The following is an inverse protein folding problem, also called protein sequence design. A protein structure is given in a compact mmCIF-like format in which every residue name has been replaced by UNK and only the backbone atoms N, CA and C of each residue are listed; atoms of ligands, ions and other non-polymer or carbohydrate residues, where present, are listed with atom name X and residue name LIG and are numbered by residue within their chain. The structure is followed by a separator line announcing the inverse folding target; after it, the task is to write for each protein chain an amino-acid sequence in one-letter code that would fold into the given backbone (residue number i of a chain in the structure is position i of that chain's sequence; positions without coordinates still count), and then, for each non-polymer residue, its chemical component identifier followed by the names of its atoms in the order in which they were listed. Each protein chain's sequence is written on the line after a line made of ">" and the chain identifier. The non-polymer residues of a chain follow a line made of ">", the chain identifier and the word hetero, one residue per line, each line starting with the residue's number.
data_IF_747914802813
#
_entry.id   IF_747914802813
#
_cell.length_a   1.000
_cell.length_b   1.000
_cell.length_c   1.000
_cell.angle_alpha   90.00
_cell.angle_beta   90.00
_cell.angle_gamma   90.00
#
_symmetry.space_group_name_H-M   'P 1'
#
loop_
_entity.id
_entity.type
_entity.pdbx_description
1 polymer ?
#
# COMPACT_ATOMS: atom_id res chain seq x y z
N UNK A 1 -20.94 33.17 -30.00
CA UNK A 1 -19.90 32.62 -29.84
C UNK A 1 -19.39 31.47 -30.53
N UNK A 2 -17.89 31.71 -31.47
CA UNK A 2 -17.59 30.68 -32.00
C UNK A 2 -16.84 29.72 -30.96
N UNK A 3 -17.76 28.59 -30.98
CA UNK A 3 -17.02 27.58 -30.33
C UNK A 3 -15.86 26.80 -31.01
N UNK A 4 -14.50 26.80 -30.83
CA UNK A 4 -13.48 26.61 -31.03
C UNK A 4 -13.57 24.74 -30.99
N UNK A 5 -13.53 24.54 -32.21
CA UNK A 5 -13.13 23.01 -31.49
C UNK A 5 -13.83 21.51 -32.77
N UNK A 6 -13.27 20.88 -33.02
CA UNK A 6 -14.10 19.54 -34.35
C UNK A 6 -15.23 19.50 -33.40
N UNK A 7 -15.81 18.72 -34.45
CA UNK A 7 -17.47 18.01 -33.44
C UNK A 7 -16.75 17.00 -33.43
N UNK A 8 -17.96 16.34 -32.54
CA UNK A 8 -17.65 14.76 -32.17
C UNK A 8 -17.37 13.75 -33.28
N UNK A 9 -18.43 14.17 -34.64
CA UNK A 9 -18.28 13.45 -35.39
C UNK A 9 -17.08 13.67 -36.40
N UNK A 10 -16.06 14.96 -36.73
CA UNK A 10 -15.32 15.14 -36.97
C UNK A 10 -13.93 14.68 -36.33
N UNK A 11 -13.73 14.66 -35.47
CA UNK A 11 -13.03 13.52 -34.20
C UNK A 11 -13.15 12.08 -35.03
N UNK A 12 -14.09 11.62 -34.74
CA UNK A 12 -14.42 10.27 -35.08
C UNK A 12 -14.29 9.93 -36.27
N UNK A 13 -14.04 10.46 -37.72
CA UNK A 13 -13.60 10.30 -38.48
C UNK A 13 -12.22 10.54 -38.53
N UNK A 14 -11.46 11.64 -37.79
CA UNK A 14 -10.43 11.60 -38.12
C UNK A 14 -9.18 11.08 -36.95
N UNK A 15 -9.71 10.53 -36.42
CA UNK A 15 -9.21 9.59 -35.34
C UNK A 15 -9.69 8.08 -35.74
N UNK A 16 -10.05 7.71 -36.48
CA UNK A 16 -11.00 6.30 -37.01
C UNK A 16 -11.44 5.68 -35.87
N UNK A 17 -11.82 6.09 -34.81
CA UNK A 17 -12.75 5.85 -33.78
C UNK A 17 -13.94 5.75 -33.39
N UNK A 18 -14.81 4.85 -32.92
CA UNK A 18 -16.37 5.12 -32.93
C UNK A 18 -16.50 6.16 -32.27
N UNK A 19 -17.75 7.22 -32.69
CA UNK A 19 -18.03 8.42 -32.02
C UNK A 19 -18.66 7.79 -30.38
N UNK A 20 -18.87 6.76 -30.15
CA UNK A 20 -19.54 6.34 -28.28
C UNK A 20 -18.33 6.23 -27.69
N UNK A 21 -17.05 6.29 -28.65
CA UNK A 21 -15.52 6.19 -27.61
C UNK A 21 -14.99 7.84 -27.46
N UNK A 22 -15.14 8.58 -28.01
CA UNK A 22 -15.22 9.73 -28.36
C UNK A 22 -16.16 10.44 -27.66
N UNK A 23 -17.26 10.52 -27.53
CA UNK A 23 -18.22 10.99 -26.80
C UNK A 23 -18.05 10.08 -25.31
N UNK A 24 -17.13 9.22 -24.70
CA UNK A 24 -16.85 8.64 -23.46
C UNK A 24 -15.84 9.25 -23.27
N UNK A 25 -14.62 9.33 -23.78
CA UNK A 25 -13.45 10.30 -23.45
C UNK A 25 -14.07 11.30 -22.99
N UNK A 26 -14.82 12.43 -23.54
CA UNK A 26 -15.10 13.65 -23.53
C UNK A 26 -15.76 13.93 -22.29
N UNK A 27 -17.16 13.00 -22.05
CA UNK A 27 -17.33 12.75 -20.61
C UNK A 27 -16.81 12.37 -19.14
N UNK A 28 -15.74 11.75 -19.53
CA UNK A 28 -14.91 11.58 -18.57
C UNK A 28 -14.05 12.84 -18.55
N UNK A 29 -13.77 13.52 -19.28
CA UNK A 29 -12.72 14.80 -19.30
C UNK A 29 -11.07 14.41 -18.56
N UNK A 30 -10.46 13.63 -19.03
CA UNK A 30 -9.22 13.09 -18.19
C UNK A 30 -8.94 12.27 -19.65
N UNK A 31 -7.31 12.76 -20.15
CA UNK A 31 -6.78 11.75 -21.00
C UNK A 31 -6.38 10.39 -20.62
N UNK A 32 -5.89 9.88 -19.39
CA UNK A 32 -5.49 8.85 -18.64
C UNK A 32 -6.49 7.43 -18.80
N UNK A 33 -6.00 6.39 -19.05
CA UNK A 33 -6.48 5.26 -18.67
C UNK A 33 -7.33 4.86 -17.64
N UNK A 34 -8.92 4.24 -17.88
CA UNK A 34 -9.13 3.83 -16.35
C UNK A 34 -8.28 2.81 -15.89
N UNK A 35 -7.82 2.70 -14.42
CA UNK A 35 -7.18 2.06 -13.92
C UNK A 35 -8.41 0.89 -13.76
N UNK A 36 -7.94 -0.44 -14.53
CA UNK A 36 -8.62 -1.49 -14.32
C UNK A 36 -8.94 -1.79 -13.07
N UNK A 37 -10.30 -2.82 -12.77
CA UNK A 37 -11.02 -3.27 -11.48
C UNK A 37 -10.52 -4.91 -11.37
N UNK A 38 -9.45 -5.10 -11.51
CA UNK A 38 -9.11 -6.60 -11.97
C UNK A 38 -9.19 -6.94 -10.52
N UNK A 39 -9.37 -8.13 -10.37
CA UNK A 39 -9.64 -8.86 -9.31
C UNK A 39 -8.93 -8.68 -7.86
N UNK A 40 -9.73 -8.55 -6.85
CA UNK A 40 -9.04 -8.03 -5.57
C UNK A 40 -7.95 -9.62 -5.34
N UNK A 41 -6.88 -8.79 -4.70
CA UNK A 41 -5.89 -9.64 -4.27
C UNK A 41 -6.92 -10.12 -2.48
N UNK A 42 -7.23 -12.05 -2.83
CA UNK A 42 -7.84 -12.22 -1.16
C UNK A 42 -6.46 -12.61 -0.47
N UNK A 43 -5.21 -12.87 -0.64
CA UNK A 43 -4.20 -13.03 0.44
C UNK A 43 -3.09 -12.09 1.01
N UNK A 44 -3.17 -11.00 0.23
CA UNK A 44 -2.66 -9.99 0.71
C UNK A 44 -3.48 -8.64 1.20
N UNK A 45 -4.15 -9.19 1.89
CA UNK A 45 -5.38 -8.20 2.79
C UNK A 45 -4.42 -7.10 3.40
N UNK A 46 -5.28 -5.97 4.09
CA UNK A 46 -4.62 -5.30 5.24
C UNK A 46 -4.09 -6.00 6.57
N UNK A 47 -5.60 -6.39 6.52
CA UNK A 47 -5.43 -7.69 7.62
C UNK A 47 -4.28 -8.99 7.99
N UNK A 48 -4.09 -9.72 6.73
CA UNK A 48 -2.93 -10.44 7.06
C UNK A 48 -1.56 -9.45 7.38
N UNK A 49 -1.64 -8.75 6.31
CA UNK A 49 -0.24 -8.02 6.54
C UNK A 49 -0.41 -7.25 8.19
N UNK A 50 -1.28 -7.09 8.57
CA UNK A 50 -0.93 -6.31 9.89
C UNK A 50 -0.77 -7.33 10.59
N UNK A 51 -1.51 -8.86 10.85
CA UNK A 51 -1.21 -9.92 11.42
C UNK A 51 0.01 -10.39 11.02
N UNK A 52 0.43 -10.59 10.38
CA UNK A 52 1.86 -10.80 9.98
C UNK A 52 3.00 -10.25 10.62
N UNK A 53 2.76 -8.67 10.71
CA UNK A 53 3.58 -7.77 11.07
C UNK A 53 3.64 -7.69 12.53
N UNK A 54 2.98 -7.92 13.03
CA UNK A 54 2.19 -7.96 14.89
C UNK A 54 3.15 -8.85 14.85
N UNK A 55 2.71 -10.32 14.56
CA UNK A 55 3.61 -11.57 14.93
C UNK A 55 5.62 -11.18 14.88
N UNK A 56 5.90 -10.47 13.71
CA UNK A 56 7.33 -11.10 13.40
C UNK A 56 7.84 -9.91 14.41
N UNK A 57 7.00 -8.48 14.96
CA UNK A 57 7.58 -7.66 15.99
C UNK A 57 7.58 -8.18 17.19
N UNK A 58 6.94 -8.86 17.15
CA UNK A 58 6.82 -9.53 19.31
C UNK A 58 7.89 -10.54 18.99
N UNK A 59 8.71 -11.11 18.24
CA UNK A 59 9.22 -12.27 18.36
C UNK A 59 9.70 -12.28 16.99
N UNK A 60 11.00 -10.92 16.57
CA UNK A 60 11.29 -11.05 15.24
C UNK A 60 12.86 -12.58 15.04
N UNK A 61 13.17 -12.74 15.59
CA UNK A 61 14.13 -13.75 15.80
C UNK A 61 13.76 -15.35 15.83
N UNK A 62 12.55 -15.43 16.21
CA UNK A 62 12.16 -17.04 16.71
C UNK A 62 11.65 -18.14 15.11
N UNK A 63 12.24 -19.43 15.43
CA UNK A 63 11.58 -20.02 14.13
C UNK A 63 10.26 -20.06 13.60
N UNK A 64 9.57 -19.48 14.87
CA UNK A 64 7.90 -19.33 14.32
C UNK A 64 7.60 -18.19 13.79
N UNK A 65 8.22 -17.42 13.49
CA UNK A 65 8.38 -16.72 12.25
C UNK A 65 8.10 -17.33 10.66
N UNK A 66 8.66 -18.32 10.72
CA UNK A 66 9.05 -18.71 9.40
C UNK A 66 7.86 -18.51 8.01
N UNK A 67 8.25 -18.43 7.04
CA UNK A 67 7.40 -18.07 6.02
C UNK A 67 6.34 -19.17 5.67
N UNK A 68 6.68 -20.63 6.13
CA UNK A 68 5.93 -21.68 6.45
C UNK A 68 4.95 -21.70 7.40
N UNK A 69 5.25 -21.15 8.48
CA UNK A 69 4.50 -21.56 9.78
C UNK A 69 3.29 -20.47 10.24
N UNK A 70 3.79 -18.95 9.42
CA UNK A 70 2.69 -17.81 9.09
C UNK A 70 1.60 -18.33 8.04
N UNK A 71 2.10 -18.80 6.84
CA UNK A 71 1.02 -19.79 5.85
C UNK A 71 0.34 -20.04 6.71
N UNK A 72 0.36 -21.26 7.41
CA UNK A 72 -0.60 -22.19 8.07
C UNK A 72 -1.40 -21.66 9.39
N UNK A 73 -0.56 -20.84 9.90
CA UNK A 73 -1.45 -19.87 10.91
C UNK A 73 -2.22 -18.95 10.31
N UNK A 74 -1.70 -18.50 9.57
CA UNK A 74 -2.78 -17.52 9.22
C UNK A 74 -3.75 -17.80 7.77
N UNK A 75 -3.71 -19.34 7.42
CA UNK A 75 -4.73 -19.61 6.49
C UNK A 75 -4.36 -19.24 4.91
N UNK A 76 -3.10 -18.75 5.04
CA UNK A 76 -2.47 -18.27 3.50
C UNK A 76 -1.28 -19.28 3.29
N UNK A 77 -1.01 -19.05 1.31
CA UNK A 77 0.09 -19.95 1.02
C UNK A 77 1.04 -19.56 1.31
N UNK A 78 2.31 -20.30 1.27
CA UNK A 78 3.80 -20.30 1.33
C UNK A 78 4.48 -18.65 0.75
N UNK A 79 3.83 -18.65 -0.86
CA UNK A 79 4.16 -17.71 -1.65
C UNK A 79 3.74 -16.39 -0.83
N UNK A 80 2.28 -16.59 -0.76
CA UNK A 80 1.56 -15.30 0.09
C UNK A 80 2.26 -14.45 0.75
N UNK A 81 2.80 -15.95 1.78
CA UNK A 81 3.13 -15.14 3.24
C UNK A 81 4.94 -14.51 3.23
N UNK A 82 5.08 -15.60 1.99
CA UNK A 82 6.74 -14.90 1.37
C UNK A 82 6.91 -13.54 0.83
N UNK A 83 5.77 -13.26 0.41
CA UNK A 83 5.39 -11.91 -0.43
C UNK A 83 5.04 -10.88 0.75
N UNK A 84 4.44 -11.28 1.22
CA UNK A 84 4.04 -10.09 2.78
C UNK A 84 5.68 -9.79 3.52
N UNK A 85 6.33 -10.98 3.61
CA UNK A 85 7.23 -10.79 3.95
C UNK A 85 8.64 -9.87 3.64
N UNK A 86 8.48 -10.19 2.65
CA UNK A 86 9.49 -9.88 1.37
C UNK A 86 9.31 -8.34 1.29
N UNK A 87 7.78 -7.58 1.08
CA UNK A 87 7.71 -5.91 1.45
C UNK A 87 7.48 -5.91 2.38
N UNK A 88 7.61 -6.24 3.83
CA UNK A 88 7.46 -5.65 5.03
C UNK A 88 9.46 -5.08 5.70
N UNK A 89 10.21 -6.36 4.65
CA UNK A 89 11.95 -6.12 5.03
C UNK A 89 12.08 -4.80 3.72
N UNK A 90 11.42 -4.89 2.58
CA UNK A 90 11.93 -3.91 1.42
C UNK A 90 11.13 -2.58 2.36
N UNK A 91 10.69 -2.35 2.95
CA UNK A 91 9.67 -0.99 3.53
C UNK A 91 10.45 -0.59 4.49
N UNK A 92 10.95 -1.72 5.22
CA UNK A 92 12.01 -1.71 6.84
C UNK A 92 13.44 -0.71 5.67
N UNK A 93 13.95 -1.37 4.73
CA UNK A 93 15.20 -1.04 4.29
C UNK A 93 14.66 0.01 3.13
N UNK A 94 14.16 0.46 2.88
CA UNK A 94 13.82 1.68 2.09
C UNK A 94 13.09 2.77 3.25
N UNK A 95 13.04 2.72 4.77
CA UNK A 95 12.70 3.76 5.36
C UNK A 95 14.55 4.37 5.84
N UNK A 96 13.93 5.63 5.68
CA UNK A 96 15.00 6.67 6.24
C UNK A 96 15.60 6.74 7.27
N UNK A 97 17.02 6.71 7.39
CA UNK A 97 17.86 6.13 8.84
C UNK A 97 17.35 8.23 9.61
N UNK A 98 16.90 8.94 8.62
CA UNK A 98 16.67 9.85 10.04
C UNK A 98 15.68 10.10 10.34
N UNK A 99 14.78 9.34 10.18
CA UNK A 99 13.33 9.09 10.85
C UNK A 99 13.66 8.27 11.68
N UNK A 100 14.35 7.28 11.37
CA UNK A 100 14.61 6.51 12.55
C UNK A 100 15.71 6.92 13.81
N UNK A 101 16.42 8.01 13.55
CA UNK A 101 16.96 8.35 14.40
C UNK A 101 16.37 9.53 15.15
N UNK A 102 15.38 10.27 14.79
CA UNK A 102 14.21 11.23 15.14
C UNK A 102 13.65 10.34 16.06
N UNK A 103 13.16 9.02 16.04
CA UNK A 103 11.97 8.74 16.77
C UNK A 103 12.80 8.32 17.96
N UNK A 104 14.27 7.34 18.00
CA UNK A 104 14.96 6.84 19.25
C UNK A 104 15.45 8.30 19.69
N UNK A 105 15.78 9.42 18.80
CA UNK A 105 16.10 10.52 20.14
C UNK A 105 15.02 10.86 20.66
N UNK A 106 14.18 11.10 20.31
CA UNK A 106 12.82 11.63 21.04
C UNK A 106 12.30 10.41 22.13
N UNK A 107 12.77 9.74 22.28
CA UNK A 107 12.51 8.48 23.40
C UNK A 107 12.84 9.11 24.61
N UNK A 108 14.05 9.63 25.22
CA UNK A 108 14.49 10.14 26.17
C UNK A 108 13.66 10.86 27.26
N UNK A 109 13.56 12.25 26.41
CA UNK A 109 12.49 12.83 26.77
C UNK A 109 10.76 12.87 26.82
N UNK A 110 10.25 11.73 26.34
CA UNK A 110 8.89 11.29 25.76
C UNK A 110 9.18 10.25 27.58
N UNK A 111 10.27 9.61 27.53
CA UNK A 111 10.11 8.79 28.82
C UNK A 111 10.19 9.27 30.19
N UNK A 112 10.78 10.99 30.00
CA UNK A 112 11.13 11.30 31.41
C UNK A 112 9.69 12.07 31.48
N UNK A 113 9.05 13.05 30.04
CA UNK A 113 7.91 13.07 30.53
C UNK A 113 6.41 12.13 31.02
N UNK A 114 6.82 11.18 30.63
CA UNK A 114 5.72 10.12 31.22
C UNK A 114 6.43 9.51 33.19
N UNK A 115 7.81 9.62 33.47
CA UNK A 115 8.25 9.18 34.80
C UNK A 115 7.43 10.72 35.51
N UNK A 116 7.70 11.91 34.57
CA UNK A 116 6.85 13.17 35.70
C UNK A 116 5.75 13.09 35.98
N UNK A 117 5.06 12.39 34.85
CA UNK A 117 3.28 12.16 34.65
C UNK A 117 2.99 11.31 35.70
N UNK A 118 4.29 10.25 36.70
CA UNK A 118 4.00 9.27 37.49
C UNK A 118 3.71 8.04 37.17
N UNK A 119 4.62 7.69 35.93
CA UNK A 119 3.98 6.72 34.97
C UNK A 119 4.98 5.68 35.44
N UNK A 120 5.08 4.28 35.48
CA UNK A 120 6.31 3.12 35.56
C UNK A 120 6.18 2.25 34.78
N UNK A 121 7.15 1.50 34.32
CA UNK A 121 7.37 0.35 33.15
C UNK A 121 7.19 -1.03 34.49
N UNK A 122 6.26 -1.75 34.36
CA UNK A 122 6.22 -2.87 35.31
C UNK A 122 6.92 -3.83 34.27
#
# INVERSE_FOLDING_TARGET
>A
MRSYGDSMGEIAKNLPIPKATVQKAIQRGTVEDRPERGRKRTARTPENIRKIKATIQRNSSSRKNSKRNLGKVYGISHESSRRIMKAIKKAWDEMPDDMVKRVVDSWPGRLQACIDAGGYIE
#
